data_IF_432395691004
#
_entry.id   IF_432395691004
#
_cell.length_a   1.000
_cell.length_b   1.000
_cell.length_c   1.000
_cell.angle_alpha   90.00
_cell.angle_beta   90.00
_cell.angle_gamma   90.00
#
_symmetry.space_group_name_H-M   'P 1'
#
loop_
_entity.id
_entity.type
_entity.pdbx_description
1 polymer ?
#
# COMPACT_ATOMS: atom_id res chain seq x y z
N UNK A 1 -7.00 -4.85 -9.86
CA UNK A 1 -7.71 -5.71 -8.75
C UNK A 1 -8.25 -4.44 -7.78
N UNK A 2 -9.57 -4.62 -7.22
CA UNK A 2 -9.86 -3.62 -6.50
C UNK A 2 -9.88 -4.44 -4.81
N UNK A 3 -8.91 -2.71 -4.43
CA UNK A 3 -8.13 -3.06 -2.85
C UNK A 3 -9.76 -3.72 -1.88
N UNK A 4 -10.89 -3.51 -2.08
CA UNK A 4 -11.91 -3.74 -1.16
C UNK A 4 -12.32 -5.12 -1.04
N UNK A 5 -11.68 -5.67 -2.09
CA UNK A 5 -12.16 -7.74 -2.62
C UNK A 5 -10.63 -7.93 -1.93
N UNK A 6 -9.66 -7.91 -1.50
CA UNK A 6 -8.49 -8.16 -1.11
C UNK A 6 -8.53 -9.14 -0.10
N UNK A 7 -8.55 -10.08 -0.02
CA UNK A 7 -7.65 -10.94 1.04
C UNK A 7 -6.40 -10.82 1.82
N UNK A 8 -6.27 -11.40 3.06
CA UNK A 8 -5.34 -11.25 3.58
C UNK A 8 -3.60 -11.62 2.74
N UNK A 9 -4.00 -12.91 2.09
CA UNK A 9 -2.92 -12.87 1.10
C UNK A 9 -2.83 -12.04 0.07
N UNK A 10 -3.47 -11.19 -0.60
CA UNK A 10 -3.18 -10.04 -1.08
C UNK A 10 -2.50 -8.85 -1.03
N UNK A 11 -3.36 -8.78 0.69
CA UNK A 11 -2.44 -7.49 1.06
C UNK A 11 -0.71 -8.06 1.05
N UNK A 12 -0.66 -9.21 2.05
CA UNK A 12 0.68 -9.57 2.16
C UNK A 12 1.60 -9.65 1.02
N UNK A 13 0.96 -9.54 -0.23
CA UNK A 13 1.47 -9.73 -2.09
C UNK A 13 1.91 -8.12 -2.24
N UNK A 14 0.94 -7.55 -1.71
CA UNK A 14 0.83 -5.77 -2.51
C UNK A 14 2.16 -5.57 -1.35
N UNK A 15 1.66 -5.63 0.18
CA UNK A 15 2.97 -5.06 1.23
C UNK A 15 4.59 -5.20 0.50
N UNK A 16 4.18 -6.41 0.12
CA UNK A 16 5.55 -7.57 -0.42
C UNK A 16 6.43 -6.99 -1.39
N UNK A 17 5.69 -7.10 -2.34
CA UNK A 17 5.85 -5.98 -3.42
C UNK A 17 6.56 -4.30 -3.72
N UNK A 18 5.93 -3.56 -2.51
CA UNK A 18 5.84 -2.35 -2.06
C UNK A 18 7.40 -2.67 -1.46
N UNK A 19 7.34 -3.48 -0.71
CA UNK A 19 8.87 -3.52 0.37
C UNK A 19 9.82 -3.86 -0.86
N UNK A 20 10.45 -4.67 -1.31
CA UNK A 20 11.16 -4.98 -2.52
C UNK A 20 10.91 -2.97 -3.36
N UNK A 21 10.06 -2.90 -3.90
CA UNK A 21 10.06 -1.64 -4.57
C UNK A 21 10.72 -0.22 -4.28
N UNK A 22 10.48 -0.04 -2.73
CA UNK A 22 10.82 1.13 -2.12
C UNK A 22 11.81 0.47 -0.95
N UNK A 23 12.55 -0.46 -1.03
CA UNK A 23 13.53 -1.04 -0.15
C UNK A 23 12.78 -1.16 1.31
N UNK A 24 11.64 -1.46 1.94
CA UNK A 24 11.09 -1.59 3.03
C UNK A 24 12.04 -3.00 3.64
N UNK A 25 12.59 -2.09 4.65
CA UNK A 25 12.78 -3.74 5.87
C UNK A 25 11.55 -4.05 6.12
N UNK A 26 11.17 -5.76 5.89
CA UNK A 26 10.27 -6.37 5.92
C UNK A 26 9.76 -6.66 6.96
N UNK A 27 10.60 -6.25 8.80
CA UNK A 27 11.18 -6.58 9.95
C UNK A 27 10.47 -5.14 10.54
N UNK A 28 9.45 -4.48 10.09
CA UNK A 28 9.16 -3.07 10.54
C UNK A 28 7.61 -3.85 11.25
N UNK A 29 7.74 -3.83 12.54
CA UNK A 29 6.97 -4.21 13.35
C UNK A 29 5.42 -3.96 13.20
N UNK A 30 5.32 -2.53 12.71
CA UNK A 30 4.34 -2.02 12.02
C UNK A 30 3.51 -2.44 10.99
N UNK A 31 4.27 -3.20 9.56
CA UNK A 31 3.88 -3.38 8.62
C UNK A 31 3.23 -5.07 8.92
N UNK A 32 3.52 -5.27 10.53
CA UNK A 32 3.10 -7.06 10.39
C UNK A 32 1.83 -6.49 10.80
N UNK A 33 1.28 -5.77 11.31
CA UNK A 33 -0.25 -5.53 12.14
C UNK A 33 -1.39 -5.61 10.66
N UNK A 34 -0.52 -4.58 9.28
CA UNK A 34 -1.72 -4.12 8.71
C UNK A 34 -1.73 -5.70 7.22
N UNK A 35 -0.56 -6.25 7.93
CA UNK A 35 0.15 -7.37 7.01
C UNK A 35 -1.51 -8.57 7.35
N UNK A 36 -2.26 -8.80 8.46
CA UNK A 36 -2.97 -9.46 8.68
C UNK A 36 -4.57 -8.94 8.79
N UNK A 37 -4.29 -8.18 7.84
CA UNK A 37 -6.01 -7.38 7.60
C UNK A 37 -6.50 -7.86 5.93
N UNK A 38 -7.39 -8.15 5.93
CA UNK A 38 -8.04 -7.63 4.31
C UNK A 38 -8.46 -6.35 3.91
N UNK A 39 -8.12 -6.38 2.88
CA UNK A 39 -7.95 -4.77 1.89
C UNK A 39 -9.34 -4.05 2.27
N UNK A 40 -10.59 -4.36 2.51
CA UNK A 40 -11.80 -3.91 3.31
C UNK A 40 -11.72 -3.35 4.32
N UNK A 41 -10.74 -3.77 5.35
CA UNK A 41 -11.06 -3.34 6.95
C UNK A 41 -9.48 -2.49 6.75
N UNK A 42 -8.11 -2.77 5.87
CA UNK A 42 -7.87 -1.32 5.77
C UNK A 42 -8.01 -0.17 5.00
N UNK A 43 -9.14 -0.26 4.08
CA UNK A 43 -9.85 0.87 3.77
C UNK A 43 -10.26 1.63 4.98
N UNK A 44 -11.15 0.56 5.65
CA UNK A 44 -11.94 1.09 6.59
C UNK A 44 -11.51 1.93 7.94
N UNK A 45 -10.40 1.63 7.93
CA UNK A 45 -9.44 2.33 8.81
C UNK A 45 -9.36 3.56 8.72
N UNK A 46 -9.38 4.17 7.20
CA UNK A 46 -9.25 5.47 6.80
C UNK A 46 -7.31 6.02 6.92
N UNK A 47 -6.96 7.01 6.45
CA UNK A 47 -5.82 7.36 6.00
C UNK A 47 -4.69 7.40 7.40
N UNK A 48 -5.74 8.36 8.46
CA UNK A 48 -5.01 8.95 9.54
C UNK A 48 -4.27 7.39 10.26
N UNK A 49 -5.25 6.23 10.87
CA UNK A 49 -5.11 5.07 11.14
C UNK A 49 -4.11 4.02 10.10
N UNK A 50 -4.31 4.03 9.17
CA UNK A 50 -3.42 3.75 8.46
C UNK A 50 -1.95 4.00 8.31
N UNK A 51 -1.67 5.24 8.37
CA UNK A 51 -0.44 6.03 8.57
C UNK A 51 0.19 5.67 9.86
N UNK A 52 -0.83 6.05 11.02
CA UNK A 52 -0.27 4.88 12.63
C UNK A 52 0.53 3.58 12.43
N UNK A 53 -0.38 2.66 11.57
CA UNK A 53 0.17 1.12 11.60
C UNK A 53 1.28 1.25 10.30
N UNK A 54 2.11 2.48 9.72
CA UNK A 54 2.85 2.04 8.98
C UNK A 54 3.93 3.54 9.29
N UNK A 55 5.51 2.92 8.39
CA UNK A 55 6.27 4.23 9.24
C UNK A 55 6.44 5.12 8.31
N UNK A 56 6.38 6.29 8.78
CA UNK A 56 6.22 7.92 8.08
C UNK A 56 6.28 7.92 6.64
N UNK A 57 7.72 7.63 6.17
CA UNK A 57 7.70 7.79 5.11
C UNK A 57 6.98 7.04 4.08
N UNK A 58 6.87 5.73 4.03
CA UNK A 58 6.25 5.24 3.86
C UNK A 58 4.28 4.49 3.23
N UNK A 59 4.10 5.13 4.23
CA UNK A 59 2.74 4.74 4.80
C UNK A 59 1.68 5.85 3.49
N UNK A 60 2.30 7.10 3.76
CA UNK A 60 2.20 8.18 2.44
C UNK A 60 1.67 7.50 1.36
N UNK A 61 2.62 7.16 0.45
CA UNK A 61 2.92 6.32 -0.23
C UNK A 61 2.03 5.05 -0.72
N UNK A 62 2.15 4.20 0.71
CA UNK A 62 1.44 2.83 0.41
C UNK A 62 -0.22 3.53 0.37
N UNK A 63 0.08 4.45 1.19
CA UNK A 63 -2.17 4.83 0.93
C UNK A 63 -2.37 5.39 -0.41
N UNK A 64 -1.47 6.02 -0.83
CA UNK A 64 -1.86 6.80 -2.30
C UNK A 64 -1.83 5.55 -2.84
N UNK A 65 -1.37 4.38 -3.21
CA UNK A 65 -1.20 3.80 -3.78
C UNK A 65 -2.81 2.92 -4.01
N UNK A 66 -3.24 2.49 -2.24
CA UNK A 66 -4.83 2.49 -2.41
C UNK A 66 -5.78 3.32 -2.69
N UNK A 67 -5.61 4.62 -2.97
CA UNK A 67 -6.58 5.48 -3.26
C UNK A 67 -6.41 5.50 -4.83
N UNK A 68 -5.58 5.56 -5.43
CA UNK A 68 -5.44 5.29 -7.00
C UNK A 68 -6.06 3.62 -7.32
N UNK A 69 -5.97 2.57 -6.77
CA UNK A 69 -6.26 1.10 -7.01
C UNK A 69 -7.94 1.08 -6.40
N UNK A 70 -8.52 2.09 -5.68
CA UNK A 70 -9.90 2.08 -5.43
C UNK A 70 -10.48 2.76 -6.98
N UNK A 71 -9.55 3.99 -7.36
CA UNK A 71 -10.37 4.42 -8.46
C UNK A 71 -10.57 3.58 -9.73
N UNK A 72 -10.59 2.50 -9.68
CA UNK A 72 -10.30 2.05 -10.84
C UNK A 72 -9.39 1.84 -11.76
N UNK A 73 -8.66 2.98 -11.72
CA UNK A 73 -7.19 3.79 -12.72
C UNK A 73 -6.65 2.28 -13.02
N UNK A 74 -6.34 1.25 -12.98
CA UNK A 74 -5.36 0.38 -13.27
C UNK A 74 -4.17 0.33 -13.80
N UNK A 75 -4.64 0.87 -14.87
CA UNK A 75 -3.93 1.28 -16.07
C UNK A 75 -2.74 2.61 -16.34
N UNK A 76 -3.55 3.68 -15.40
CA UNK A 76 -2.36 4.60 -14.67
C UNK A 76 -2.01 4.58 -13.40
N UNK A 77 -2.13 3.52 -12.79
CA UNK A 77 -1.57 3.32 -11.18
C UNK A 77 0.08 2.87 -11.57
N UNK A 78 -0.27 2.07 -12.21
CA UNK A 78 1.47 1.53 -11.98
C UNK A 78 2.46 2.33 -12.88
N UNK A 79 1.78 2.68 -14.19
CA UNK A 79 2.46 3.49 -14.47
C UNK A 79 2.74 5.14 -14.11
N UNK A 80 1.87 5.80 -12.90
CA UNK A 80 2.32 7.28 -12.56
C UNK A 80 3.07 6.59 -11.35
N UNK A 81 2.80 5.65 -10.59
CA UNK A 81 3.80 4.86 -9.57
C UNK A 81 5.14 5.01 -10.10
N UNK A 82 5.12 4.04 -11.09
CA UNK A 82 6.71 3.90 -11.19
C UNK A 82 7.26 5.12 -12.32
N UNK A 83 6.36 5.81 -12.77
CA UNK A 83 7.00 7.25 -13.59
C UNK A 83 7.30 8.50 -12.67
N UNK A 84 6.38 8.28 -11.55
CA UNK A 84 6.44 9.71 -10.29
C UNK A 84 7.29 9.69 -9.19
N UNK A 85 7.88 8.54 -8.98
CA UNK A 85 8.92 8.03 -7.94
C UNK A 85 10.55 7.84 -8.68
N UNK A 86 10.17 7.51 -10.32
CA UNK A 86 11.35 7.75 -10.45
C UNK A 86 12.03 9.07 -11.04
N UNK A 87 10.97 10.17 -11.51
CA UNK A 87 11.61 11.66 -11.41
C UNK A 87 11.55 12.51 -10.49
N UNK A 88 12.04 11.43 -9.08
CA UNK A 88 11.97 12.42 -8.06
C UNK A 88 13.74 12.25 -7.66
N UNK A 89 14.25 11.38 -8.48
CA UNK A 89 15.81 11.30 -8.10
C UNK A 89 16.72 11.96 -9.51
#
# INVERSE_FOLDING_TARGET
MNPRLWSESHVKHWLHWAANEFSLSQHSSTVHDISQMKGKDIIALGREAFLSHTPAYMGDILWEHLEILQKDQLSKALFYIVVAFKAKV
#
